data_IF_326789329443
#
_entry.id   IF_326789329443
#
_cell.length_a   1.000
_cell.length_b   1.000
_cell.length_c   1.000
_cell.angle_alpha   90.00
_cell.angle_beta   90.00
_cell.angle_gamma   90.00
#
_symmetry.space_group_name_H-M   'P 1'
#
loop_
_entity.id
_entity.type
_entity.pdbx_description
1 polymer ?
#
# COMPACT_ATOMS: atom_id res chain seq x y z
N UNK A 1 -5.21 -33.45 68.09
CA UNK A 1 -4.10 -32.45 68.43
C UNK A 1 -4.25 -32.00 70.12
N UNK A 2 -3.49 -32.61 70.97
CA UNK A 2 -4.00 -33.05 72.45
C UNK A 2 -2.75 -31.75 72.65
N UNK A 3 -3.29 -30.13 73.51
CA UNK A 3 -2.25 -29.61 73.61
C UNK A 3 -1.51 -29.72 75.12
N UNK A 4 -0.28 -30.41 74.28
CA UNK A 4 0.65 -30.15 75.28
C UNK A 4 0.94 -28.92 75.36
N UNK A 5 0.91 -28.09 76.36
CA UNK A 5 1.10 -26.82 76.58
C UNK A 5 2.74 -27.15 76.59
N UNK A 6 3.62 -26.31 75.57
CA UNK A 6 5.16 -26.78 75.91
C UNK A 6 5.77 -27.25 77.23
N UNK A 7 6.47 -28.79 77.46
CA UNK A 7 6.78 -28.70 78.36
C UNK A 7 7.45 -27.69 79.34
N UNK A 8 7.23 -27.07 80.06
CA UNK A 8 7.44 -26.21 80.80
C UNK A 8 9.21 -26.61 81.53
N UNK A 9 10.26 -26.00 80.64
CA UNK A 9 11.14 -26.00 81.60
C UNK A 9 10.83 -27.13 83.27
N UNK A 10 10.04 -26.79 83.71
CA UNK A 10 9.25 -27.27 85.22
C UNK A 10 8.64 -28.12 84.78
N UNK A 11 7.82 -28.67 84.02
CA UNK A 11 7.27 -30.00 83.81
C UNK A 11 7.91 -31.15 84.76
N UNK A 12 9.26 -31.33 83.94
CA UNK A 12 10.18 -32.36 84.63
C UNK A 12 10.64 -32.28 85.80
N UNK A 13 10.86 -31.44 85.99
CA UNK A 13 11.21 -30.83 87.45
C UNK A 13 9.69 -31.46 88.77
N UNK A 14 8.40 -30.56 88.18
CA UNK A 14 7.43 -30.67 88.72
C UNK A 14 6.79 -32.36 88.86
N UNK A 15 7.29 -33.20 88.24
CA UNK A 15 7.25 -34.46 88.04
C UNK A 15 7.90 -35.42 88.62
N UNK A 16 9.38 -34.63 89.06
CA UNK A 16 9.91 -35.55 90.13
C UNK A 16 9.92 -35.43 91.62
N UNK A 17 9.53 -34.18 91.41
CA UNK A 17 8.78 -33.12 93.17
C UNK A 17 7.36 -34.12 93.28
N UNK A 18 6.60 -34.65 92.35
CA UNK A 18 5.30 -34.94 92.30
C UNK A 18 5.65 -36.84 92.94
N UNK A 19 6.32 -37.06 92.13
CA UNK A 19 6.82 -38.55 92.69
C UNK A 19 7.64 -38.71 94.62
N UNK A 20 8.35 -37.66 94.70
CA UNK A 20 9.34 -37.46 96.03
C UNK A 20 8.09 -37.31 96.64
N UNK A 21 7.21 -36.50 96.29
CA UNK A 21 6.41 -36.45 97.62
C UNK A 21 5.56 -36.98 97.85
N UNK A 22 4.90 -38.41 96.38
CA UNK A 22 3.91 -39.39 96.97
C UNK A 22 4.81 -40.56 97.87
N UNK A 23 6.51 -40.15 98.14
CA UNK A 23 6.91 -41.24 99.09
C UNK A 23 6.76 -40.67 100.45
N UNK A 24 6.11 -40.07 100.27
CA UNK A 24 6.24 -38.81 102.20
C UNK A 24 4.23 -39.46 102.79
N UNK A 25 3.94 -39.14 104.20
CA UNK A 25 3.09 -39.25 104.35
C UNK A 25 1.88 -38.33 103.52
N UNK A 26 0.55 -38.65 103.69
CA UNK A 26 0.21 -39.71 103.72
C UNK A 26 -0.10 -40.90 102.84
N UNK A 27 0.68 -40.79 101.90
CA UNK A 27 0.50 -42.03 100.74
C UNK A 27 1.78 -43.01 100.86
N UNK A 28 2.86 -42.56 101.51
CA UNK A 28 4.41 -43.65 101.84
C UNK A 28 4.48 -44.61 100.52
N UNK A 29 4.56 -44.40 99.65
CA UNK A 29 5.00 -45.41 98.41
C UNK A 29 6.11 -45.11 98.59
N UNK A 30 6.58 -46.19 98.59
CA UNK A 30 7.79 -46.94 98.88
C UNK A 30 8.05 -48.07 97.74
N UNK A 31 7.40 -49.08 97.91
CA UNK A 31 7.19 -50.35 97.06
C UNK A 31 6.87 -50.37 95.94
N UNK A 32 5.91 -49.88 95.50
CA UNK A 32 4.82 -49.34 94.45
C UNK A 32 5.46 -48.26 93.73
N UNK A 33 5.93 -47.51 93.92
CA UNK A 33 6.79 -46.18 93.22
C UNK A 33 8.15 -46.63 93.14
N UNK A 34 8.21 -48.05 93.20
CA UNK A 34 9.80 -48.16 93.04
C UNK A 34 9.84 -48.51 91.33
N UNK A 35 8.96 -49.39 90.92
CA UNK A 35 8.46 -49.70 89.78
C UNK A 35 8.89 -48.11 88.48
N UNK A 36 9.59 -48.55 87.25
CA UNK A 36 10.17 -47.24 86.51
C UNK A 36 8.56 -46.84 86.17
N UNK A 37 7.42 -47.51 85.88
CA UNK A 37 6.25 -47.12 85.36
C UNK A 37 5.45 -46.17 86.20
N UNK A 38 5.62 -45.56 87.60
CA UNK A 38 5.53 -44.59 88.39
C UNK A 38 6.75 -43.90 88.81
N UNK A 39 7.37 -43.65 87.92
CA UNK A 39 8.89 -42.90 88.33
C UNK A 39 8.83 -41.56 87.46
N UNK A 40 7.19 -41.70 86.78
CA UNK A 40 6.83 -40.36 85.72
C UNK A 40 5.63 -39.95 86.29
N UNK A 41 5.48 -38.67 87.13
CA UNK A 41 4.04 -38.21 86.85
C UNK A 41 2.80 -38.31 85.84
N UNK A 42 1.74 -38.54 85.99
CA UNK A 42 0.60 -38.78 85.02
C UNK A 42 0.92 -37.31 84.28
N UNK A 43 0.40 -37.57 83.00
CA UNK A 43 0.26 -36.57 81.88
C UNK A 43 -0.71 -35.44 82.33
N UNK A 44 -1.52 -35.84 82.66
CA UNK A 44 -2.92 -34.58 83.24
C UNK A 44 -2.72 -34.07 84.97
N UNK A 45 -1.94 -34.40 85.42
CA UNK A 45 -0.96 -34.20 86.90
C UNK A 45 -0.64 -32.38 87.17
N UNK A 46 0.26 -31.82 86.28
CA UNK A 46 -0.02 -30.32 85.82
C UNK A 46 -1.27 -29.74 85.80
N UNK A 47 -2.01 -30.24 85.23
CA UNK A 47 -3.64 -29.86 84.86
C UNK A 47 -4.09 -29.81 86.29
N UNK A 48 -4.66 -30.96 87.19
CA UNK A 48 -5.05 -30.89 88.24
C UNK A 48 -4.52 -30.35 88.92
N UNK A 49 -3.07 -30.01 89.23
CA UNK A 49 -2.36 -29.39 90.16
C UNK A 49 -2.50 -27.75 90.19
N UNK A 50 -2.64 -27.66 88.94
CA UNK A 50 -3.00 -25.91 88.51
C UNK A 50 -4.80 -25.67 88.73
N UNK A 51 -5.42 -26.77 88.95
CA UNK A 51 -6.66 -26.58 89.09
C UNK A 51 -7.24 -26.63 90.75
N UNK A 52 -6.43 -27.56 91.67
CA UNK A 52 -6.60 -27.19 93.31
C UNK A 52 -5.43 -25.77 93.64
N UNK A 53 -4.55 -25.57 92.91
CA UNK A 53 -3.90 -24.35 93.00
C UNK A 53 -5.10 -23.09 92.56
N UNK A 54 -5.75 -23.00 91.56
CA UNK A 54 -6.61 -22.02 91.02
C UNK A 54 -7.78 -21.82 92.10
N UNK A 55 -8.00 -22.68 93.00
CA UNK A 55 -9.30 -22.98 93.66
C UNK A 55 -8.56 -22.70 94.86
N UNK A 56 -7.30 -22.85 95.64
CA UNK A 56 -6.31 -22.05 96.77
C UNK A 56 -5.87 -21.06 96.31
N UNK A 57 -6.06 -20.30 95.40
CA UNK A 57 -5.46 -19.03 95.21
C UNK A 57 -6.76 -18.24 95.36
N UNK A 58 -8.28 -18.43 94.59
CA UNK A 58 -9.25 -18.08 95.05
C UNK A 58 -10.22 -17.98 96.14
N UNK A 59 -9.94 -18.60 97.13
CA UNK A 59 -10.12 -19.02 98.26
C UNK A 59 -9.33 -18.07 99.37
N UNK A 60 -7.97 -17.88 98.54
CA UNK A 60 -7.08 -16.80 99.79
C UNK A 60 -7.75 -15.31 99.46
N UNK A 61 -7.78 -15.45 98.18
CA UNK A 61 -8.63 -14.08 98.06
C UNK A 61 -9.63 -14.06 98.52
N UNK A 62 -10.87 -14.81 98.50
CA UNK A 62 -11.69 -14.77 99.27
C UNK A 62 -12.09 -14.27 101.06
N UNK A 63 -11.22 -15.28 101.44
CA UNK A 63 -11.25 -15.15 102.94
C UNK A 63 -10.33 -13.59 103.30
N UNK A 64 -9.61 -13.43 102.67
CA UNK A 64 -9.15 -11.95 102.37
C UNK A 64 -10.06 -10.60 101.86
N UNK A 65 -10.66 -11.30 101.59
CA UNK A 65 -11.97 -9.71 100.85
C UNK A 65 -12.81 -9.97 101.59
N UNK A 66 -13.81 -10.90 102.69
CA UNK A 66 -14.44 -11.19 103.28
C UNK A 66 -14.67 -12.35 104.20
N UNK A 67 -13.89 -12.88 105.78
CA UNK A 67 -13.46 -13.90 105.97
C UNK A 67 -14.75 -14.76 106.45
N UNK A 68 -16.01 -13.75 106.28
CA UNK A 68 -17.69 -14.40 106.65
C UNK A 68 -17.68 -15.40 105.50
N UNK A 69 -17.57 -14.80 104.18
CA UNK A 69 -18.56 -14.94 103.20
C UNK A 69 -17.52 -16.19 102.09
N UNK A 70 -16.63 -16.64 102.66
CA UNK A 70 -16.24 -17.51 101.97
C UNK A 70 -16.61 -19.07 101.76
N UNK A 71 -17.56 -19.52 102.44
CA UNK A 71 -19.15 -20.59 102.52
C UNK A 71 -19.73 -19.95 101.10
N UNK A 72 -20.10 -18.88 100.75
CA UNK A 72 -21.01 -18.61 99.60
C UNK A 72 -20.49 -18.92 98.32
N UNK A 73 -20.79 -19.48 97.93
CA UNK A 73 -20.73 -19.85 96.47
C UNK A 73 -20.69 -18.63 95.37
N UNK A 74 -21.53 -17.88 95.16
CA UNK A 74 -21.83 -17.21 94.29
C UNK A 74 -20.71 -15.94 94.74
N UNK A 75 -20.61 -15.55 95.84
CA UNK A 75 -19.15 -14.66 96.07
C UNK A 75 -17.66 -15.27 95.98
N UNK A 76 -17.55 -16.75 96.33
CA UNK A 76 -16.32 -17.47 95.83
C UNK A 76 -15.99 -17.13 94.50
N UNK A 77 -17.22 -17.68 93.49
CA UNK A 77 -16.72 -17.42 92.20
C UNK A 77 -16.72 -16.21 91.94
N UNK A 78 -16.94 -15.12 91.91
CA UNK A 78 -16.13 -13.61 91.65
C UNK A 78 -14.90 -13.48 91.57
N UNK A 79 -14.10 -14.37 92.72
CA UNK A 79 -12.82 -14.40 92.98
C UNK A 79 -12.41 -15.71 92.19
N UNK A 80 -12.37 -16.21 91.41
CA UNK A 80 -12.18 -17.60 90.35
C UNK A 80 -11.45 -16.81 89.19
N UNK A 81 -11.93 -15.85 88.69
CA UNK A 81 -11.47 -14.81 87.90
C UNK A 81 -10.31 -14.46 87.84
N UNK A 82 -9.07 -15.32 87.39
CA UNK A 82 -7.42 -14.90 87.33
C UNK A 82 -7.23 -15.43 86.28
N UNK A 83 -5.48 -14.94 86.43
CA UNK A 83 -4.78 -15.17 85.50
C UNK A 83 -3.34 -16.07 86.40
N UNK A 84 -2.91 -16.73 86.30
CA UNK A 84 -1.38 -17.57 86.85
C UNK A 84 -0.47 -18.18 85.89
N UNK A 85 0.65 -18.48 86.28
CA UNK A 85 1.64 -19.18 85.38
C UNK A 85 1.49 -20.45 86.31
N UNK A 86 0.62 -21.89 85.90
CA UNK A 86 0.51 -22.57 86.40
C UNK A 86 1.75 -23.92 85.56
N UNK A 87 1.76 -25.07 86.16
CA UNK A 87 2.48 -26.44 85.60
C UNK A 87 2.46 -26.80 84.00
N UNK A 88 1.12 -26.15 83.79
CA UNK A 88 0.70 -26.45 82.66
C UNK A 88 0.44 -25.36 81.33
N UNK A 89 1.83 -24.71 81.89
CA UNK A 89 1.77 -23.29 81.23
C UNK A 89 0.84 -21.95 82.09
N UNK A 90 0.45 -20.75 81.16
CA UNK A 90 -0.53 -20.01 81.33
C UNK A 90 -1.54 -20.44 81.45
N UNK A 91 -2.17 -20.48 82.62
CA UNK A 91 -4.09 -20.55 82.67
C UNK A 91 -4.43 -19.41 83.16
N UNK A 92 -5.58 -19.30 82.59
CA UNK A 92 -6.02 -17.78 82.35
C UNK A 92 -7.72 -18.48 82.77
N UNK A 93 -8.28 -17.96 83.52
CA UNK A 93 -9.94 -18.31 83.71
C UNK A 93 -10.89 -17.26 83.44
N UNK A 94 -11.85 -17.16 82.86
CA UNK A 94 -13.16 -16.54 82.47
C UNK A 94 -13.35 -15.71 83.87
N UNK A 95 -14.30 -14.62 83.75
CA UNK A 95 -15.55 -14.69 84.92
C UNK A 95 -16.75 -15.26 84.91
N UNK A 96 -16.66 -16.76 83.85
CA UNK A 96 -17.75 -17.57 84.27
C UNK A 96 -17.35 -18.67 85.17
N UNK A 97 -15.52 -18.77 85.30
CA UNK A 97 -15.20 -19.88 86.14
C UNK A 97 -14.54 -20.78 84.96
N UNK A 98 -14.87 -20.38 83.65
CA UNK A 98 -14.50 -21.54 82.95
C UNK A 98 -12.67 -20.83 82.68
N UNK A 99 -11.67 -21.94 82.10
CA UNK A 99 -10.79 -21.83 81.81
C UNK A 99 -10.86 -21.35 80.32
N UNK A 100 -10.03 -20.99 79.79
CA UNK A 100 -10.01 -20.37 78.09
C UNK A 100 -8.64 -20.58 78.08
N UNK A 101 -8.95 -21.88 77.11
CA UNK A 101 -7.98 -23.32 76.70
C UNK A 101 -6.87 -21.85 75.77
N UNK A 102 -5.44 -22.56 75.93
CA UNK A 102 -4.61 -22.24 74.83
C UNK A 102 -4.09 -23.56 74.14
N UNK A 103 -4.44 -23.92 73.32
CA UNK A 103 -3.74 -24.36 72.05
C UNK A 103 -2.66 -24.01 71.05
N UNK A 104 -1.67 -24.85 71.41
CA UNK A 104 -0.02 -24.92 70.62
C UNK A 104 -0.15 -25.61 69.27
N UNK A 105 0.01 -24.96 68.06
CA UNK A 105 -0.01 -25.87 66.79
C UNK A 105 1.53 -25.75 66.98
N UNK A 106 2.10 -26.96 66.81
CA UNK A 106 3.32 -28.03 66.55
C UNK A 106 3.43 -28.35 65.21
N UNK A 107 4.72 -28.01 64.72
CA UNK A 107 4.89 -28.02 63.69
C UNK A 107 6.69 -28.55 63.66
N UNK A 108 7.41 -29.19 62.46
CA UNK A 108 8.34 -29.66 62.56
C UNK A 108 9.22 -28.67 61.42
N UNK A 109 10.24 -28.41 62.03
CA UNK A 109 11.30 -27.57 61.14
C UNK A 109 12.31 -28.15 59.90
N UNK A 110 13.14 -27.62 59.43
CA UNK A 110 13.84 -28.56 57.92
C UNK A 110 14.72 -29.63 59.07
N UNK A 111 15.33 -29.27 60.24
CA UNK A 111 16.13 -30.29 60.85
C UNK A 111 15.39 -31.66 61.69
N UNK A 112 13.65 -31.91 61.63
CA UNK A 112 12.60 -32.35 61.85
C UNK A 112 12.89 -32.46 63.84
N UNK A 113 12.99 -30.65 64.30
CA UNK A 113 12.74 -30.10 65.86
C UNK A 113 11.28 -29.52 65.28
N UNK A 114 11.00 -29.88 66.64
CA UNK A 114 9.30 -29.48 66.97
C UNK A 114 9.40 -28.46 67.01
N UNK A 115 8.82 -27.30 66.64
CA UNK A 115 8.55 -25.68 67.50
C UNK A 115 6.86 -25.53 66.75
N UNK A 116 7.01 -24.49 68.10
CA UNK A 116 4.96 -24.06 67.80
C UNK A 116 5.40 -22.38 66.72
N UNK A 117 4.26 -22.91 65.87
CA UNK A 117 3.94 -22.61 64.92
C UNK A 117 2.86 -21.36 64.66
N UNK A 118 1.92 -21.92 66.39
CA UNK A 118 1.08 -20.73 66.64
C UNK A 118 0.10 -21.55 67.52
N UNK A 119 -0.89 -19.87 68.24
CA UNK A 119 -1.30 -20.08 69.50
C UNK A 119 -2.81 -20.04 68.93
N UNK A 120 -3.65 -21.20 69.61
CA UNK A 120 -5.34 -20.67 69.28
C UNK A 120 -5.94 -20.22 70.70
N UNK A 121 -6.03 -19.25 70.90
CA UNK A 121 -6.63 -18.73 72.41
C UNK A 121 -8.17 -19.26 72.05
N UNK A 122 -9.30 -19.66 72.74
CA UNK A 122 -10.27 -20.01 72.64
C UNK A 122 -10.93 -18.90 73.70
N UNK A 123 -11.62 -18.42 73.54
CA UNK A 123 -12.26 -17.44 74.08
C UNK A 123 -14.28 -17.55 74.29
N UNK A 124 -14.94 -18.07 74.78
CA UNK A 124 -15.95 -18.09 74.77
C UNK A 124 -16.55 -19.31 73.54
N UNK A 125 -16.82 -18.54 72.35
CA UNK A 125 -17.38 -18.85 71.10
C UNK A 125 -16.36 -18.27 69.96
N UNK A 126 -15.69 -17.42 70.08
CA UNK A 126 -14.32 -17.63 69.01
C UNK A 126 -12.97 -17.98 69.66
N UNK A 127 -12.54 -18.52 68.41
CA UNK A 127 -11.09 -19.25 68.50
C UNK A 127 -10.10 -18.07 67.69
N UNK A 128 -9.05 -17.64 68.37
CA UNK A 128 -8.16 -16.69 67.48
C UNK A 128 -6.74 -17.52 67.49
N UNK A 129 -6.41 -17.18 66.27
CA UNK A 129 -5.43 -17.65 65.69
C UNK A 129 -3.81 -16.63 65.72
N UNK A 130 -3.37 -17.20 66.60
CA UNK A 130 -1.93 -15.99 66.98
C UNK A 130 -0.65 -16.89 66.11
N UNK A 131 -0.24 -16.10 64.41
CA UNK A 131 0.96 -17.13 64.28
C UNK A 131 2.21 -16.46 64.74
N UNK A 132 3.03 -17.89 64.62
CA UNK A 132 4.29 -17.46 65.44
C UNK A 132 5.66 -17.15 63.91
N UNK A 133 5.15 -17.33 62.81
CA UNK A 133 5.67 -17.26 61.69
C UNK A 133 5.55 -16.24 60.99
N UNK A 134 6.11 -15.40 59.88
CA UNK A 134 6.44 -14.30 59.21
C UNK A 134 5.85 -14.46 57.75
N UNK A 135 6.59 -15.56 57.14
CA UNK A 135 6.96 -16.14 55.74
C UNK A 135 6.11 -17.68 56.20
N UNK A 136 5.48 -18.29 55.17
CA UNK A 136 4.36 -19.85 55.36
C UNK A 136 5.12 -20.55 54.44
N UNK A 137 6.48 -19.64 53.86
CA UNK A 137 6.82 -20.88 52.39
C UNK A 137 7.69 -21.58 53.34
N UNK A 138 8.64 -20.62 53.94
CA UNK A 138 10.08 -20.90 54.69
C UNK A 138 9.38 -21.57 55.97
N UNK A 139 8.36 -21.60 56.75
CA UNK A 139 7.95 -22.14 57.80
C UNK A 139 6.97 -23.50 58.02
N UNK A 140 6.05 -23.22 56.91
CA UNK A 140 4.72 -24.12 56.43
C UNK A 140 5.51 -25.66 55.32
N UNK A 141 5.94 -24.54 54.04
CA UNK A 141 6.37 -25.39 53.06
C UNK A 141 7.66 -25.56 52.69
N UNK A 142 8.30 -25.58 54.00
CA UNK A 142 9.99 -25.79 53.23
C UNK A 142 11.02 -26.85 52.88
N UNK A 143 9.64 -28.23 52.86
CA UNK A 143 10.01 -29.13 52.19
C UNK A 143 9.69 -29.46 50.83
N UNK A 144 8.91 -28.44 50.36
CA UNK A 144 8.46 -28.02 48.79
C UNK A 144 9.60 -27.37 48.23
N UNK A 145 10.16 -27.67 47.23
CA UNK A 145 11.22 -26.95 46.17
C UNK A 145 10.61 -25.80 45.78
N UNK A 146 9.40 -25.37 45.29
CA UNK A 146 9.06 -23.81 45.16
C UNK A 146 8.63 -23.10 46.54
N UNK A 147 8.66 -23.60 47.85
CA UNK A 147 8.12 -23.19 48.97
C UNK A 147 6.97 -22.51 48.74
N UNK A 148 5.92 -22.87 48.32
CA UNK A 148 5.07 -22.34 47.95
C UNK A 148 3.73 -23.47 48.42
N UNK A 149 2.11 -22.59 49.03
CA UNK A 149 1.15 -23.65 49.54
C UNK A 149 0.89 -24.10 48.01
N UNK A 150 0.76 -25.31 48.10
CA UNK A 150 -0.08 -26.41 46.86
C UNK A 150 -1.44 -25.31 46.73
N UNK A 151 -1.92 -25.82 45.47
CA UNK A 151 -3.50 -25.51 44.70
C UNK A 151 -4.05 -26.16 45.70
N UNK A 152 -5.65 -25.59 45.81
CA UNK A 152 -6.16 -26.67 46.71
C UNK A 152 -6.65 -28.04 45.53
N UNK A 153 -7.04 -27.70 44.33
CA UNK A 153 -6.69 -28.70 43.34
C UNK A 153 -5.85 -28.07 41.93
N UNK A 154 -4.94 -29.52 41.59
CA UNK A 154 -4.34 -29.23 40.32
C UNK A 154 -4.38 -29.09 39.64
N UNK A 155 -3.58 -28.20 38.11
CA UNK A 155 -4.11 -28.13 37.28
C UNK A 155 -4.51 -28.85 36.56
N UNK A 156 -4.44 -30.10 36.52
CA UNK A 156 -5.17 -31.20 35.56
C UNK A 156 -6.37 -32.16 36.36
N UNK A 157 -6.41 -31.70 37.21
CA UNK A 157 -7.72 -32.31 38.32
C UNK A 157 -6.87 -33.48 39.04
N UNK A 158 -7.41 -33.98 39.97
CA UNK A 158 -6.37 -35.19 40.51
C UNK A 158 -7.06 -36.14 39.87
N UNK A 159 -7.35 -36.56 38.92
CA UNK A 159 -7.48 -37.25 38.18
C UNK A 159 -6.73 -37.93 36.84
N UNK A 160 -6.37 -36.24 36.40
CA UNK A 160 -5.23 -35.83 35.18
C UNK A 160 -6.43 -35.82 33.89
N UNK A 161 -7.77 -35.77 34.63
CA UNK A 161 -8.49 -35.71 32.96
C UNK A 161 -9.29 -34.33 33.10
N UNK A 162 -8.96 -33.14 33.38
CA UNK A 162 -9.36 -32.18 33.47
C UNK A 162 -8.06 -30.82 32.30
N UNK A 163 -7.67 -31.68 31.97
CA UNK A 163 -6.20 -30.79 31.37
C UNK A 163 -6.87 -29.77 30.03
N UNK A 164 -6.60 -28.53 30.12
CA UNK A 164 -7.22 -27.87 28.59
C UNK A 164 -6.26 -28.09 27.18
N UNK A 165 -6.75 -28.33 26.57
CA UNK A 165 -6.03 -28.69 25.00
C UNK A 165 -5.19 -27.64 24.84
N UNK A 166 -4.54 -27.49 24.20
CA UNK A 166 -3.47 -26.16 23.59
C UNK A 166 -4.37 -25.46 22.91
N UNK A 167 -4.60 -23.84 22.72
CA UNK A 167 -4.53 -23.15 22.09
C UNK A 167 -4.95 -23.25 20.43
N UNK A 168 -3.18 -23.86 20.28
CA UNK A 168 -3.09 -23.87 18.29
C UNK A 168 -4.57 -25.22 18.09
N UNK A 169 -4.78 -26.06 19.10
CA UNK A 169 -5.39 -27.14 18.52
C UNK A 169 -6.83 -26.73 18.73
N UNK A 170 -7.33 -26.04 19.42
CA UNK A 170 -9.25 -25.35 19.68
C UNK A 170 -9.14 -24.47 18.51
N UNK A 171 -8.14 -23.41 18.00
CA UNK A 171 -8.86 -22.73 17.06
C UNK A 171 -8.00 -22.89 15.39
N UNK A 172 -7.29 -24.28 15.53
CA UNK A 172 -6.59 -24.52 13.93
C UNK A 172 -7.85 -24.46 13.13
N UNK A 173 -9.01 -25.18 12.96
CA UNK A 173 -10.13 -24.38 11.70
C UNK A 173 -9.97 -23.52 11.19
N UNK A 174 -9.92 -21.80 12.04
CA UNK A 174 -9.86 -20.76 12.13
C UNK A 174 -8.54 -20.12 11.45
N UNK A 175 -7.38 -20.71 11.56
CA UNK A 175 -6.13 -20.36 10.94
C UNK A 175 -6.14 -21.12 9.97
N UNK A 176 -6.65 -22.43 9.73
CA UNK A 176 -7.05 -23.27 8.27
C UNK A 176 -7.86 -22.25 7.37
N UNK A 177 -8.57 -21.57 7.95
CA UNK A 177 -9.97 -20.82 7.05
C UNK A 177 -9.40 -19.73 6.76
N UNK A 178 -8.34 -18.58 7.52
CA UNK A 178 -7.77 -17.68 7.10
C UNK A 178 -6.79 -17.82 5.67
N UNK A 179 -6.30 -19.03 6.30
CA UNK A 179 -4.85 -18.80 5.15
C UNK A 179 -6.12 -19.41 3.47
N UNK A 180 -7.06 -20.16 3.54
CA UNK A 180 -7.78 -19.94 2.16
C UNK A 180 -8.15 -18.78 1.93
N UNK A 181 -8.70 -18.06 2.88
CA UNK A 181 -9.37 -16.94 2.30
C UNK A 181 -7.79 -15.82 1.81
N UNK A 182 -6.95 -15.90 2.65
CA UNK A 182 -5.68 -14.92 1.70
C UNK A 182 -5.09 -15.58 0.17
N UNK A 183 -4.87 -16.80 0.29
CA UNK A 183 -4.43 -17.33 -0.63
C UNK A 183 -5.51 -17.02 -1.83
N UNK A 184 -7.28 -16.82 -1.96
CA UNK A 184 -7.97 -17.09 -2.64
C UNK A 184 -7.41 -15.46 -2.71
N UNK A 185 -7.48 -14.23 -1.91
CA UNK A 185 -7.51 -12.84 -2.56
C UNK A 185 -6.08 -13.00 -3.15
N UNK A 186 -5.04 -13.64 -2.52
CA UNK A 186 -3.93 -13.24 -3.68
C UNK A 186 -3.83 -13.61 -4.61
N UNK A 187 -4.40 -14.84 -5.26
CA UNK A 187 -4.65 -15.34 -6.91
C UNK A 187 -5.42 -14.35 -7.13
N UNK A 188 -6.40 -14.12 -7.07
CA UNK A 188 -7.05 -12.80 -7.51
C UNK A 188 -6.94 -12.21 -7.57
N UNK A 189 -5.85 -11.09 -6.71
CA UNK A 189 -5.21 -10.39 -7.45
C UNK A 189 -3.96 -10.66 -7.90
N UNK A 190 -3.61 -12.01 -8.77
CA UNK A 190 -2.72 -11.65 -9.70
C UNK A 190 -3.27 -12.36 -10.85
N UNK A 191 -4.63 -12.62 -10.73
CA UNK A 191 -5.26 -12.85 -11.67
C UNK A 191 -5.73 -11.27 -12.32
N UNK A 192 -6.07 -10.60 -11.58
CA UNK A 192 -6.51 -8.96 -12.24
C UNK A 192 -5.39 -8.34 -12.27
N UNK A 193 -4.55 -8.40 -11.95
CA UNK A 193 -2.99 -7.57 -12.17
C UNK A 193 -3.17 -8.12 -13.85
N UNK A 194 -2.90 -9.75 -14.06
CA UNK A 194 -2.30 -9.85 -15.34
C UNK A 194 -3.64 -9.96 -16.04
N UNK A 195 -4.79 -9.82 -15.81
CA UNK A 195 -5.86 -9.24 -16.87
C UNK A 195 -5.86 -7.60 -17.41
N UNK A 196 -5.46 -7.01 -16.65
CA UNK A 196 -5.04 -5.63 -16.66
C UNK A 196 -3.92 -5.29 -17.66
N UNK A 197 -2.78 -5.82 -17.41
CA UNK A 197 -1.70 -5.79 -18.47
C UNK A 197 -2.18 -6.64 -19.81
N UNK A 198 -3.10 -7.46 -20.00
CA UNK A 198 -3.48 -8.30 -21.30
C UNK A 198 -4.26 -7.08 -21.90
N UNK A 199 -5.54 -6.52 -20.78
CA UNK A 199 -5.82 -5.59 -21.42
C UNK A 199 -5.44 -4.41 -21.81
N UNK A 200 -4.11 -3.74 -21.24
CA UNK A 200 -3.21 -2.47 -21.91
C UNK A 200 -2.39 -2.57 -23.45
N UNK A 201 -2.22 -3.97 -22.99
CA UNK A 201 -1.47 -4.56 -24.57
C UNK A 201 -2.82 -4.77 -25.74
N UNK A 202 -4.03 -5.29 -25.03
CA UNK A 202 -4.40 -5.31 -26.37
C UNK A 202 -5.25 -3.96 -26.85
N UNK A 203 -5.37 -2.86 -25.93
CA UNK A 203 -5.47 -1.40 -26.28
C UNK A 203 -4.47 -0.84 -26.92
N UNK A 204 -2.99 -0.98 -26.87
CA UNK A 204 -2.17 -0.48 -27.82
C UNK A 204 -2.47 -0.93 -28.95
N UNK A 205 -2.35 -2.36 -28.74
CA UNK A 205 -2.56 -3.22 -30.18
C UNK A 205 -3.66 -2.49 -31.25
N UNK A 206 -5.06 -2.35 -30.66
CA UNK A 206 -6.00 -1.90 -31.37
C UNK A 206 -5.91 -0.26 -31.82
N UNK A 207 -4.94 0.61 -30.70
CA UNK A 207 -5.20 1.95 -31.15
C UNK A 207 -3.69 1.79 -32.31
N UNK A 208 -2.72 0.82 -32.48
CA UNK A 208 -1.72 0.49 -33.16
C UNK A 208 -2.34 0.66 -34.58
N UNK A 209 -3.60 -0.26 -34.76
CA UNK A 209 -4.26 -0.55 -35.65
C UNK A 209 -5.06 0.58 -36.15
N UNK A 210 -5.32 1.21 -35.29
CA UNK A 210 -6.13 2.42 -36.46
C UNK A 210 -5.79 3.39 -37.19
N UNK A 211 -4.12 3.52 -37.15
CA UNK A 211 -3.52 4.31 -38.33
C UNK A 211 -3.25 3.54 -39.15
N UNK A 212 -3.09 2.28 -38.96
CA UNK A 212 -2.80 1.28 -40.66
C UNK A 212 -4.08 1.08 -40.98
N UNK A 213 -3.68 1.79 -42.54
CA UNK A 213 -5.15 1.74 -43.70
C UNK A 213 -4.24 0.25 -44.13
N UNK A 214 -5.88 -0.88 -44.73
CA UNK A 214 -5.23 -2.16 -45.68
C UNK A 214 -5.28 -1.46 -47.05
N UNK A 215 -4.28 -1.80 -48.02
CA UNK A 215 -4.52 -1.74 -49.12
C UNK A 215 -5.31 -1.21 -49.94
N UNK A 216 -5.88 -2.74 -49.88
CA UNK A 216 -7.15 -3.25 -50.44
C UNK A 216 -8.19 -2.76 -49.81
N UNK A 217 -8.70 -1.56 -48.82
CA UNK A 217 -9.74 -0.98 -48.26
C UNK A 217 -9.79 0.07 -49.34
N UNK A 218 -8.95 0.57 -49.66
CA UNK A 218 -8.68 1.54 -50.91
C UNK A 218 -8.91 1.14 -52.70
N UNK A 219 -9.40 2.26 -53.17
CA UNK A 219 -9.60 1.99 -54.27
C UNK A 219 -9.06 3.37 -55.21
N UNK A 220 -9.15 2.94 -56.33
CA UNK A 220 -8.64 4.60 -57.17
C UNK A 220 -9.96 5.20 -57.06
N UNK A 221 -9.66 6.73 -57.26
CA UNK A 221 -10.97 7.41 -57.20
C UNK A 221 -11.55 7.74 -58.76
N UNK A 222 -12.67 7.07 -59.18
CA UNK A 222 -13.13 7.25 -60.43
C UNK A 222 -13.24 8.93 -60.30
N UNK A 223 -13.53 9.50 -61.41
CA UNK A 223 -13.70 10.67 -62.06
C UNK A 223 -14.90 11.09 -62.23
N UNK A 224 -15.48 11.63 -61.48
CA UNK A 224 -16.72 12.20 -61.36
C UNK A 224 -17.27 13.44 -62.48
N UNK A 225 -18.38 13.20 -63.31
CA UNK A 225 -18.32 14.09 -64.52
C UNK A 225 -18.53 15.16 -64.35
N UNK A 226 -18.26 16.02 -63.14
CA UNK A 226 -18.32 17.52 -62.27
C UNK A 226 -17.17 18.02 -63.09
N UNK A 227 -16.25 16.95 -63.24
CA UNK A 227 -14.90 17.30 -63.06
C UNK A 227 -14.57 17.90 -64.58
N UNK A 228 -15.08 17.75 -65.24
CA UNK A 228 -15.41 17.69 -67.02
C UNK A 228 -15.92 19.41 -67.07
N UNK A 229 -16.88 19.88 -66.41
CA UNK A 229 -17.41 20.87 -66.73
C UNK A 229 -16.12 22.12 -66.06
N UNK A 230 -15.38 21.98 -65.07
CA UNK A 230 -14.33 23.05 -64.63
C UNK A 230 -13.63 23.16 -65.68
N UNK A 231 -13.42 22.37 -66.62
CA UNK A 231 -12.34 22.28 -68.05
C UNK A 231 -13.19 23.57 -69.22
N UNK A 232 -13.96 24.08 -68.91
CA UNK A 232 -14.98 24.65 -69.71
C UNK A 232 -14.65 26.14 -69.83
N UNK A 233 -13.70 26.68 -68.61
CA UNK A 233 -13.32 27.91 -68.67
C UNK A 233 -12.07 28.19 -69.11
N UNK A 234 -11.30 27.21 -70.28
CA UNK A 234 -10.45 27.08 -70.92
C UNK A 234 -10.74 27.94 -72.49
N UNK A 235 -11.78 28.49 -72.54
CA UNK A 235 -11.46 28.96 -74.30
C UNK A 235 -11.20 30.70 -73.95
N UNK A 236 -10.07 30.39 -74.52
CA UNK A 236 -9.56 31.86 -74.90
C UNK A 236 -9.05 31.21 -76.28
N UNK A 237 -9.29 32.76 -77.26
CA UNK A 237 -8.74 32.17 -78.76
C UNK A 237 -7.36 31.38 -79.20
N UNK A 238 -7.33 30.49 -79.51
CA UNK A 238 -6.30 29.58 -80.09
C UNK A 238 -6.20 30.41 -81.49
N UNK A 239 -4.86 30.48 -81.54
CA UNK A 239 -3.61 31.10 -82.72
C UNK A 239 -2.02 30.62 -82.57
N UNK A 240 -2.14 29.47 -83.60
CA UNK A 240 -0.52 28.93 -83.67
C UNK A 240 0.25 28.33 -83.13
N UNK A 241 1.15 27.87 -83.48
CA UNK A 241 1.83 26.35 -83.31
C UNK A 241 3.28 26.52 -82.65
N UNK A 242 3.84 25.40 -82.38
CA UNK A 242 4.94 24.96 -82.46
C UNK A 242 5.86 25.29 -81.37
N UNK A 243 6.06 24.50 -80.11
CA UNK A 243 7.16 24.21 -79.45
C UNK A 243 7.00 23.15 -78.40
N UNK A 244 6.92 21.69 -78.57
CA UNK A 244 6.69 20.77 -77.83
C UNK A 244 7.99 21.06 -77.10
N UNK A 245 7.79 21.46 -75.99
CA UNK A 245 8.28 21.40 -74.89
C UNK A 245 7.55 21.96 -73.59
N UNK A 246 6.66 21.03 -73.26
CA UNK A 246 5.63 21.78 -71.97
C UNK A 246 5.40 19.99 -71.64
N UNK A 247 5.95 19.52 -70.88
CA UNK A 247 6.02 18.19 -70.28
C UNK A 247 4.87 18.70 -69.18
N UNK A 248 3.69 17.75 -69.27
CA UNK A 248 2.57 18.43 -68.54
C UNK A 248 2.53 17.97 -66.95
N UNK A 249 2.58 18.97 -66.12
CA UNK A 249 2.59 19.14 -65.07
C UNK A 249 1.78 17.88 -64.13
N UNK A 250 0.73 17.69 -64.74
CA UNK A 250 -0.22 16.58 -64.68
C UNK A 250 0.49 15.18 -64.46
N UNK A 251 1.73 14.77 -65.22
CA UNK A 251 2.62 13.90 -64.83
C UNK A 251 3.16 13.61 -63.88
N UNK A 252 3.94 15.26 -63.56
CA UNK A 252 4.55 14.86 -62.34
C UNK A 252 3.90 14.84 -60.78
N UNK A 253 2.84 15.23 -60.72
CA UNK A 253 2.01 15.48 -59.53
C UNK A 253 1.50 13.66 -59.29
N UNK A 254 1.08 13.06 -60.44
CA UNK A 254 1.03 11.63 -60.36
C UNK A 254 2.24 11.02 -59.86
N UNK A 255 3.19 11.31 -59.72
CA UNK A 255 4.37 10.39 -59.24
C UNK A 255 4.55 10.95 -58.16
N UNK A 256 4.47 11.07 -57.35
CA UNK A 256 4.29 11.68 -55.91
C UNK A 256 2.93 11.18 -55.05
N UNK A 257 1.96 11.29 -55.57
CA UNK A 257 0.40 11.42 -55.07
C UNK A 257 -0.40 10.40 -55.78
N UNK A 258 -1.21 9.51 -55.07
CA UNK A 258 -2.38 8.85 -55.65
C UNK A 258 -3.73 9.47 -55.00
N UNK A 259 -4.62 9.82 -55.88
CA UNK A 259 -6.04 9.75 -55.66
C UNK A 259 -6.43 9.02 -55.70
N UNK A 260 -7.46 8.48 -54.03
CA UNK A 260 -8.24 7.20 -54.00
C UNK A 260 -9.37 7.46 -52.85
N UNK A 261 -10.30 6.63 -52.95
CA UNK A 261 -11.27 6.33 -51.96
C UNK A 261 -11.20 5.80 -51.21
N UNK A 262 -11.80 5.67 -49.74
CA UNK A 262 -11.79 5.33 -48.60
C UNK A 262 -12.94 4.70 -48.19
N UNK A 263 -13.81 3.51 -47.85
CA UNK A 263 -14.68 3.28 -47.57
C UNK A 263 -14.74 4.09 -45.31
N UNK A 264 -16.04 5.37 -45.24
CA UNK A 264 -16.28 5.50 -44.31
C UNK A 264 -17.26 5.44 -43.87
N UNK A 265 -17.71 3.97 -43.59
CA UNK A 265 -18.94 3.85 -43.51
C UNK A 265 -20.05 3.61 -44.14
N UNK A 266 -20.80 4.21 -44.57
CA UNK A 266 -21.59 4.26 -45.44
C UNK A 266 -21.17 5.34 -46.68
N UNK A 267 -20.33 5.96 -47.11
CA UNK A 267 -19.77 7.27 -47.74
C UNK A 267 -18.01 6.75 -48.22
N UNK A 268 -18.42 7.48 -49.46
CA UNK A 268 -16.84 7.18 -49.91
C UNK A 268 -16.47 8.59 -49.42
N UNK A 269 -14.61 8.44 -49.24
CA UNK A 269 -14.43 9.67 -48.74
C UNK A 269 -13.32 9.77 -50.25
N UNK A 270 -13.05 11.06 -50.33
CA UNK A 270 -12.05 10.98 -51.28
C UNK A 270 -10.45 11.38 -50.39
N UNK A 271 -9.40 10.61 -50.78
CA UNK A 271 -7.85 10.52 -49.86
C UNK A 271 -6.82 11.12 -51.00
N UNK A 272 -5.92 11.75 -50.55
CA UNK A 272 -4.20 11.98 -51.15
C UNK A 272 -3.57 10.73 -50.42
N UNK A 273 -3.19 10.19 -51.07
CA UNK A 273 -1.89 9.00 -50.40
C UNK A 273 -0.78 10.02 -51.49
N UNK A 274 0.46 10.25 -50.52
CA UNK A 274 1.74 10.37 -51.01
C UNK A 274 2.10 9.26 -50.33
N UNK A 275 3.78 9.01 -51.78
CA UNK A 275 3.91 7.77 -51.92
C UNK A 275 5.34 8.15 -51.24
N UNK A 276 5.86 7.09 -50.59
CA UNK A 276 7.25 7.06 -49.96
C UNK A 276 7.91 6.29 -50.45
N UNK A 277 9.40 6.46 -50.96
CA UNK A 277 10.50 5.52 -51.23
C UNK A 277 11.01 4.59 -50.39
N UNK A 278 10.73 4.99 -49.02
CA UNK A 278 11.17 3.85 -47.89
C UNK A 278 10.39 3.52 -47.08
N UNK A 279 10.33 2.26 -46.27
CA UNK A 279 9.43 1.65 -45.91
C UNK A 279 10.09 1.77 -44.20
N UNK A 280 10.18 2.70 -43.29
CA UNK A 280 10.67 2.55 -41.90
C UNK A 280 10.19 1.54 -41.50
N UNK A 281 11.31 0.70 -40.36
CA UNK A 281 10.43 -0.15 -39.21
C UNK A 281 9.79 0.93 -38.11
N UNK A 282 8.85 0.73 -37.17
CA UNK A 282 8.16 1.46 -36.74
C UNK A 282 8.38 0.88 -35.41
N UNK A 283 9.26 1.49 -34.33
CA UNK A 283 9.44 0.96 -32.96
C UNK A 283 8.12 1.64 -32.10
N UNK A 284 8.24 1.64 -30.63
CA UNK A 284 6.97 1.70 -29.99
C UNK A 284 7.05 3.23 -29.93
N UNK A 285 8.27 4.00 -29.90
CA UNK A 285 8.16 5.50 -29.95
C UNK A 285 7.40 6.18 -30.99
N UNK A 286 7.49 5.44 -32.39
CA UNK A 286 7.54 6.23 -33.67
C UNK A 286 6.02 5.43 -34.02
N UNK A 287 5.32 4.18 -33.12
CA UNK A 287 3.86 3.95 -33.08
C UNK A 287 3.28 5.24 -32.47
N UNK A 288 3.33 5.44 -31.34
CA UNK A 288 3.31 6.64 -30.52
C UNK A 288 3.15 8.15 -30.77
N UNK A 289 3.95 8.71 -31.91
CA UNK A 289 3.65 9.43 -32.32
C UNK A 289 3.01 9.58 -33.98
N UNK A 290 2.77 8.17 -34.33
CA UNK A 290 1.78 8.09 -35.07
C UNK A 290 0.60 8.29 -34.95
N UNK A 291 0.09 7.25 -33.43
CA UNK A 291 -1.32 7.55 -32.45
C UNK A 291 -1.42 9.53 -32.39
N UNK A 292 -0.46 10.01 -32.25
CA UNK A 292 -0.77 11.64 -31.59
C UNK A 292 -0.88 12.41 -32.79
N UNK A 293 -0.27 12.12 -34.42
CA UNK A 293 -0.53 12.24 -35.42
C UNK A 293 -2.07 12.24 -35.83
N UNK A 294 -2.56 10.48 -35.42
CA UNK A 294 -3.91 10.48 -36.15
C UNK A 294 -4.66 11.29 -35.21
N UNK A 295 -4.59 11.56 -33.50
CA UNK A 295 -5.81 12.68 -33.16
C UNK A 295 -5.62 14.13 -33.40
N UNK A 296 -4.73 14.57 -34.10
CA UNK A 296 -4.62 16.08 -34.70
C UNK A 296 -5.97 16.43 -35.52
N UNK A 297 -6.51 17.63 -34.76
CA UNK A 297 -7.83 17.47 -35.59
C UNK A 297 -7.64 19.36 -35.15
N UNK A 298 -7.62 20.07 -36.60
CA UNK A 298 -7.62 21.49 -36.76
C UNK A 298 -8.46 22.14 -38.03
N UNK A 299 -8.61 23.10 -37.93
CA UNK A 299 -9.50 24.03 -38.75
C UNK A 299 -8.39 24.06 -40.27
N UNK A 300 -7.02 24.35 -39.90
CA UNK A 300 -5.99 24.85 -40.66
C UNK A 300 -4.90 24.06 -40.87
N UNK A 301 -5.16 22.25 -40.17
CA UNK A 301 -4.27 21.37 -40.55
C UNK A 301 -4.92 20.45 -41.55
N UNK A 302 -4.67 19.85 -42.85
CA UNK A 302 -4.70 18.87 -43.11
C UNK A 302 -5.09 17.72 -42.08
N UNK A 303 -6.26 16.76 -42.24
CA UNK A 303 -6.41 16.05 -41.71
C UNK A 303 -5.50 14.49 -41.85
N UNK A 304 -4.75 13.95 -41.13
CA UNK A 304 -3.81 12.60 -41.34
C UNK A 304 -4.78 10.96 -41.25
N UNK A 305 -4.93 10.59 -42.15
CA UNK A 305 -6.11 8.90 -41.94
C UNK A 305 -5.42 8.10 -41.79
N UNK A 306 -4.05 8.04 -41.66
CA UNK A 306 -3.03 6.81 -41.54
C UNK A 306 -2.17 6.40 -42.99
N UNK A 307 -1.08 5.23 -42.74
CA UNK A 307 -0.23 4.76 -43.42
C UNK A 307 -0.97 3.64 -44.01
N UNK A 308 -0.30 3.23 -44.94
CA UNK A 308 -0.65 1.98 -46.19
C UNK A 308 0.42 1.34 -45.99
N UNK A 309 0.89 0.15 -45.64
CA UNK A 309 1.94 -0.52 -45.11
C UNK A 309 1.82 -1.74 -46.24
N UNK A 310 1.16 -2.22 -46.28
CA UNK A 310 1.36 -3.38 -47.40
C UNK A 310 0.92 -3.17 -48.29
N UNK A 311 0.95 -2.26 -48.85
CA UNK A 311 0.69 -2.11 -50.66
C UNK A 311 2.04 -2.40 -50.92
N UNK A 312 2.16 -1.62 -52.28
CA UNK A 312 3.44 -2.08 -53.35
C UNK A 312 4.40 -0.83 -53.01
N UNK A 313 4.23 0.13 -52.49
CA UNK A 313 4.95 1.24 -52.07
C UNK A 313 4.09 1.68 -50.96
N UNK A 314 4.94 2.32 -49.77
CA UNK A 314 3.90 2.98 -48.54
C UNK A 314 3.34 4.21 -48.84
N UNK A 315 2.46 4.20 -48.43
CA UNK A 315 1.50 5.93 -48.76
C UNK A 315 1.20 6.27 -47.42
N UNK A 316 1.41 7.43 -47.17
CA UNK A 316 0.51 8.43 -46.29
C UNK A 316 -0.47 8.98 -46.53
N UNK A 317 -1.48 8.59 -45.92
CA UNK A 317 -2.90 8.59 -46.30
C UNK A 317 -3.25 10.19 -45.97
N UNK A 318 -4.17 11.50 -46.40
CA UNK A 318 -4.32 12.56 -46.37
C UNK A 318 -5.34 12.81 -46.32
N UNK A 319 -6.45 13.73 -45.94
CA UNK A 319 -7.66 14.33 -46.54
C UNK A 319 -7.36 14.87 -48.06
N UNK A 320 -8.03 14.62 -49.17
CA UNK A 320 -7.90 15.48 -50.56
C UNK A 320 -8.59 16.59 -50.45
N UNK A 321 -7.71 17.60 -50.96
CA UNK A 321 -8.29 18.84 -51.00
C UNK A 321 -8.48 19.53 -52.46
N UNK A 322 -9.54 19.72 -52.72
CA UNK A 322 -9.76 19.79 -54.32
C UNK A 322 -8.95 20.67 -55.01
N UNK A 323 -8.71 21.89 -54.31
CA UNK A 323 -8.35 23.54 -54.87
C UNK A 323 -6.46 23.04 -54.98
N UNK A 324 -6.14 21.59 -55.09
CA UNK A 324 -4.39 21.55 -54.79
C UNK A 324 -3.28 22.15 -53.76
N UNK A 325 -2.71 22.56 -53.92
CA UNK A 325 -1.70 22.88 -53.48
C UNK A 325 -1.66 24.31 -53.57
N UNK A 326 -1.22 25.63 -52.86
CA UNK A 326 -0.88 26.80 -52.82
C UNK A 326 0.27 27.36 -54.27
N UNK A 327 1.16 26.21 -54.22
CA UNK A 327 2.13 26.17 -55.17
C UNK A 327 1.14 26.51 -56.66
N UNK A 328 -0.09 25.40 -56.65
CA UNK A 328 -0.82 25.35 -57.86
C UNK A 328 -1.21 26.42 -58.43
N UNK A 329 -1.97 27.18 -56.93
CA UNK A 329 -3.46 28.37 -57.25
C UNK A 329 -2.27 29.53 -57.63
N UNK A 330 -1.48 29.77 -57.01
CA UNK A 330 0.23 30.46 -57.65
C UNK A 330 0.42 30.53 -59.08
N UNK A 331 0.53 29.59 -59.30
CA UNK A 331 1.20 29.02 -60.68
C UNK A 331 0.26 29.00 -61.81
N UNK A 332 -0.74 28.72 -61.31
CA UNK A 332 -2.41 28.89 -62.38
C UNK A 332 -2.82 30.39 -62.87
N UNK A 333 -2.53 30.80 -61.84
CA UNK A 333 -2.60 32.48 -62.01
C UNK A 333 -4.52 32.80 -62.61
N UNK A 334 -5.20 31.47 -62.48
CA UNK A 334 -6.47 31.80 -63.15
C UNK A 334 -7.55 32.69 -62.41
N UNK A 335 -7.18 33.30 -60.58
CA UNK A 335 -7.89 33.80 -59.84
C UNK A 335 -7.26 34.66 -59.13
N UNK A 336 -8.20 36.09 -59.40
CA UNK A 336 -7.37 37.12 -58.61
C UNK A 336 -8.03 37.17 -57.12
N UNK A 337 -6.49 36.98 -56.24
CA UNK A 337 -6.20 36.80 -55.15
C UNK A 337 -6.24 38.60 -54.34
N UNK A 338 -7.36 39.44 -54.19
CA UNK A 338 -7.38 40.35 -53.60
C UNK A 338 -6.35 40.29 -52.00
N UNK A 339 -5.85 41.49 -51.72
CA UNK A 339 -5.06 41.64 -50.42
C UNK A 339 -5.90 41.15 -49.14
N UNK A 340 -7.53 41.20 -49.34
CA UNK A 340 -8.17 40.43 -48.28
C UNK A 340 -8.25 38.72 -47.83
N UNK A 341 -8.12 38.54 -49.57
CA UNK A 341 -7.90 37.10 -49.63
C UNK A 341 -6.67 36.75 -49.18
N UNK A 342 -5.17 37.24 -49.58
CA UNK A 342 -4.40 36.86 -49.46
C UNK A 342 -3.73 36.76 -47.88
N UNK A 343 -4.36 37.92 -47.40
CA UNK A 343 -4.14 37.92 -45.94
C UNK A 343 -5.15 36.98 -45.54
N UNK A 344 -5.98 36.42 -45.59
CA UNK A 344 -6.95 35.39 -44.82
C UNK A 344 -6.46 33.86 -44.84
N UNK A 345 -6.20 33.78 -46.07
CA UNK A 345 -4.79 32.74 -46.21
C UNK A 345 -3.41 32.53 -45.67
N UNK A 346 -2.69 34.04 -45.21
CA UNK A 346 -1.65 33.73 -44.46
C UNK A 346 -1.84 33.77 -42.94
N UNK A 347 -3.16 34.14 -42.76
CA UNK A 347 -3.79 33.93 -41.17
C UNK A 347 -3.97 32.38 -40.56
N UNK A 348 -5.03 31.97 -41.92
CA UNK A 348 -4.50 30.31 -41.62
C UNK A 348 -3.48 29.47 -41.68
N UNK A 349 -2.45 29.58 -42.57
CA UNK A 349 -1.33 29.27 -42.63
C UNK A 349 -0.69 29.11 -40.81
N UNK A 350 -0.27 30.62 -40.36
CA UNK A 350 -0.49 31.84 -39.09
C UNK A 350 -0.86 30.19 -38.02
N UNK A 351 -2.06 30.24 -38.32
CA UNK A 351 -3.19 29.39 -37.15
C UNK A 351 -2.79 28.45 -36.79
N UNK A 352 -2.21 27.65 -37.75
CA UNK A 352 -2.14 26.03 -38.54
C UNK A 352 -0.62 26.02 -37.61
N UNK A 353 0.33 26.77 -38.31
CA UNK A 353 1.31 26.38 -37.23
C UNK A 353 1.76 26.77 -36.04
N UNK A 354 0.94 28.11 -35.06
CA UNK A 354 0.62 28.01 -33.69
C UNK A 354 0.46 27.02 -33.26
N UNK A 355 -0.63 26.23 -33.75
CA UNK A 355 -1.42 24.95 -33.35
C UNK A 355 -0.19 23.91 -33.51
N UNK A 356 0.75 23.50 -34.55
CA UNK A 356 1.56 22.74 -34.20
C UNK A 356 2.57 22.96 -33.51
N UNK A 357 3.38 24.47 -33.17
CA UNK A 357 4.01 24.61 -32.33
C UNK A 357 3.99 24.55 -30.72
N UNK A 358 2.26 24.57 -30.80
CA UNK A 358 1.77 23.84 -29.30
C UNK A 358 1.39 22.46 -28.77
N UNK A 359 1.62 22.02 -30.09
CA UNK A 359 1.19 20.44 -30.40
C UNK A 359 2.54 19.42 -30.01
N UNK A 360 2.60 18.28 -29.48
CA UNK A 360 3.52 17.06 -28.96
C UNK A 360 4.31 16.94 -30.63
N UNK A 361 3.53 17.28 -31.81
CA UNK A 361 4.36 17.54 -33.38
C UNK A 361 5.26 18.43 -33.28
N UNK A 362 5.39 18.97 -32.45
CA UNK A 362 6.05 20.65 -32.06
C UNK A 362 6.27 21.67 -33.16
N UNK A 363 6.86 20.98 -34.33
CA UNK A 363 7.04 21.68 -35.47
C UNK A 363 6.43 21.16 -37.17
N UNK A 364 6.43 21.12 -37.95
CA UNK A 364 6.53 20.79 -39.76
C UNK A 364 7.72 20.41 -39.83
N UNK A 365 8.54 21.51 -39.82
CA UNK A 365 10.24 21.11 -40.27
C UNK A 365 10.51 21.04 -41.91
N UNK A 366 9.31 21.33 -42.89
CA UNK A 366 9.54 21.16 -44.31
C UNK A 366 8.48 21.82 -44.80
N UNK A 367 7.89 23.01 -43.96
CA UNK A 367 6.88 23.74 -44.77
C UNK A 367 7.62 24.58 -46.50
N UNK A 368 6.37 23.82 -47.02
CA UNK A 368 6.23 24.59 -48.29
C UNK A 368 4.56 24.83 -48.81
N UNK A 369 5.07 26.07 -50.06
CA UNK A 369 3.67 26.39 -50.68
C UNK A 369 3.66 24.75 -51.24
N UNK A 370 4.03 24.13 -51.60
CA UNK A 370 3.23 22.64 -51.93
C UNK A 370 2.82 22.11 -51.32
N UNK A 371 3.23 22.18 -49.76
CA UNK A 371 2.52 21.21 -48.33
C UNK A 371 1.17 22.18 -47.59
N UNK A 372 0.69 23.23 -48.41
CA UNK A 372 -0.12 24.04 -48.19
C UNK A 372 -1.45 24.18 -48.87
N UNK A 373 -1.91 23.00 -48.91
CA UNK A 373 -3.50 22.90 -49.48
C UNK A 373 -4.82 23.52 -48.84
N UNK A 374 -5.55 23.80 -50.28
CA UNK A 374 -6.69 24.43 -50.38
C UNK A 374 -8.01 24.07 -50.52
N UNK A 375 -8.91 23.91 -49.50
CA UNK A 375 -10.13 22.84 -49.10
C UNK A 375 -11.28 23.65 -50.37
N UNK A 376 -12.36 22.91 -50.59
CA UNK A 376 -13.17 22.94 -51.55
C UNK A 376 -13.75 24.45 -51.20
N UNK A 377 -13.54 24.84 -49.87
CA UNK A 377 -14.13 26.13 -49.23
C UNK A 377 -13.08 27.70 -49.22
N UNK A 378 -11.93 27.25 -49.92
CA UNK A 378 -10.79 28.24 -49.72
C UNK A 378 -10.03 28.68 -48.57
N UNK A 379 -10.23 27.13 -47.46
CA UNK A 379 -9.53 27.32 -46.30
C UNK A 379 -8.02 26.67 -46.60
N UNK A 380 -7.26 27.60 -45.81
CA UNK A 380 -6.07 27.01 -45.91
C UNK A 380 -5.88 25.80 -44.81
N UNK A 381 -4.97 24.71 -45.79
CA UNK A 381 -4.64 23.37 -44.42
C UNK A 381 -2.95 22.69 -45.04
N UNK A 382 -2.77 23.08 -43.80
CA UNK A 382 -0.97 22.32 -43.89
C UNK A 382 -1.39 20.84 -43.60
N UNK A 383 -0.38 20.41 -45.03
CA UNK A 383 -0.28 19.07 -44.64
C UNK A 383 1.38 18.69 -44.82
N UNK A 384 1.23 17.55 -44.35
CA UNK A 384 3.24 16.21 -44.35
C UNK A 384 3.60 16.78 -43.28
N UNK A 385 2.72 17.27 -42.01
CA UNK A 385 3.58 17.70 -40.71
C UNK A 385 3.98 15.77 -40.10
N UNK A 386 4.51 15.89 -39.24
CA UNK A 386 4.52 14.56 -38.32
C UNK A 386 4.80 13.66 -38.69
N UNK A 387 5.69 13.26 -39.76
CA UNK A 387 5.56 12.18 -40.82
C UNK A 387 7.59 12.96 -40.93
N UNK A 388 8.79 12.61 -40.05
CA UNK A 388 10.17 12.98 -40.04
C UNK A 388 10.48 12.12 -40.47
N UNK A 389 10.60 11.06 -40.01
CA UNK A 389 11.51 9.51 -40.42
C UNK A 389 11.34 9.18 -41.99
N UNK A 390 10.01 9.66 -42.22
CA UNK A 390 10.00 9.57 -44.10
C UNK A 390 10.90 10.55 -45.04
N UNK A 391 10.65 11.97 -44.51
CA UNK A 391 10.84 12.95 -44.56
C UNK A 391 12.85 12.84 -44.25
N UNK A 392 13.93 12.60 -44.13
CA UNK A 392 14.84 12.02 -43.74
C UNK A 392 14.99 11.23 -44.57
N UNK A 393 14.36 10.30 -44.53
CA UNK A 393 14.65 8.87 -45.61
C UNK A 393 14.26 8.75 -46.98
N UNK A 394 13.12 9.88 -47.49
CA UNK A 394 12.87 10.05 -48.80
C UNK A 394 13.94 11.19 -49.89
N UNK A 395 13.90 10.63 -51.33
CA UNK A 395 14.87 11.36 -51.96
C UNK A 395 13.97 13.36 -52.34
N UNK A 396 14.50 13.74 -51.58
CA UNK A 396 14.37 14.63 -52.09
C UNK A 396 15.08 15.89 -53.34
N UNK A 397 14.10 16.38 -54.19
CA UNK A 397 15.40 17.41 -55.17
C UNK A 397 15.73 18.40 -54.37
N UNK A 398 16.06 19.43 -55.14
CA UNK A 398 17.23 20.48 -54.68
C UNK A 398 15.93 21.88 -54.67
N UNK A 399 15.15 21.96 -55.58
CA UNK A 399 13.96 22.70 -55.40
C UNK A 399 13.03 22.42 -54.44
N UNK A 400 12.92 21.19 -53.54
CA UNK A 400 11.99 21.09 -52.62
C UNK A 400 12.71 21.71 -51.21
N UNK A 401 13.94 22.32 -50.89
CA UNK A 401 14.94 22.99 -49.95
C UNK A 401 14.64 24.22 -50.12
N UNK A 402 14.04 25.07 -50.91
CA UNK A 402 14.05 26.49 -51.52
C UNK A 402 13.51 26.82 -50.21
N UNK A 403 12.39 26.41 -49.87
CA UNK A 403 11.54 27.23 -48.38
C UNK A 403 12.63 26.95 -46.91
N UNK A 404 13.80 26.46 -47.26
CA UNK A 404 14.33 25.63 -45.89
C UNK A 404 15.34 26.66 -45.49
N UNK A 405 15.07 26.93 -44.15
CA UNK A 405 15.97 28.19 -43.47
C UNK A 405 17.54 27.38 -43.67
N UNK A 406 18.33 29.01 -43.70
CA UNK A 406 20.17 28.40 -44.00
C UNK A 406 20.98 27.35 -42.90
N UNK A 407 20.49 27.88 -41.45
CA UNK A 407 20.63 26.87 -40.33
C UNK A 407 20.66 25.32 -40.84
N UNK A 408 19.00 25.32 -41.42
CA UNK A 408 18.72 23.67 -41.91
C UNK A 408 19.45 23.40 -43.03
N UNK A 409 20.03 23.96 -43.91
CA UNK A 409 20.88 23.72 -44.86
C UNK A 409 22.20 23.67 -44.90
N UNK A 410 22.87 24.15 -43.45
CA UNK A 410 23.63 24.07 -42.76
C UNK A 410 24.31 22.50 -42.33
N UNK A 411 23.09 22.09 -41.60
CA UNK A 411 23.38 21.14 -40.65
C UNK A 411 22.79 19.42 -41.61
N UNK A 412 23.46 18.66 -41.51
CA UNK A 412 23.27 17.41 -42.07
C UNK A 412 21.79 16.97 -41.83
N UNK A 413 21.00 17.37 -40.42
CA UNK A 413 19.83 16.72 -39.88
C UNK A 413 18.58 17.39 -40.34
N UNK A 414 17.92 16.88 -41.33
CA UNK A 414 16.84 17.60 -42.10
C UNK A 414 15.31 17.26 -40.87
N UNK A 415 15.64 17.78 -39.30
CA UNK A 415 15.16 17.54 -38.48
C UNK A 415 14.03 18.95 -38.47
N UNK A 416 14.13 19.65 -39.14
CA UNK A 416 13.76 21.32 -38.78
C UNK A 416 13.48 22.17 -37.57
N UNK A 417 13.00 22.84 -37.36
CA UNK A 417 12.68 23.64 -35.54
C UNK A 417 11.35 24.37 -36.48
N UNK A 418 10.96 25.30 -34.85
CA UNK A 418 9.95 25.70 -35.28
C UNK A 418 10.30 27.51 -35.68
N UNK A 419 11.75 27.68 -35.57
CA UNK A 419 12.08 28.76 -36.17
C UNK A 419 11.86 28.71 -37.78
N UNK A 420 12.33 27.68 -38.39
CA UNK A 420 12.60 27.23 -39.55
C UNK A 420 11.10 26.98 -39.74
N UNK A 421 10.05 26.78 -39.36
CA UNK A 421 8.70 26.98 -39.89
C UNK A 421 8.48 28.34 -40.44
N UNK A 422 8.97 29.33 -39.31
CA UNK A 422 8.89 30.74 -39.74
C UNK A 422 9.53 31.43 -40.59
N UNK A 423 10.65 30.61 -40.77
CA UNK A 423 11.61 31.56 -42.00
C UNK A 423 10.67 30.90 -43.02
N UNK A 424 10.50 29.66 -43.46
CA UNK A 424 9.59 29.25 -44.34
C UNK A 424 8.43 29.68 -44.40
N UNK A 425 7.39 30.06 -43.43
CA UNK A 425 6.32 31.39 -43.80
C UNK A 425 6.47 32.52 -44.40
N UNK A 426 7.52 33.08 -43.73
CA UNK A 426 8.62 34.15 -45.07
C UNK A 426 8.01 34.27 -46.12
N UNK A 427 9.03 33.09 -46.77
CA UNK A 427 8.73 32.65 -48.00
C UNK A 427 7.89 32.39 -48.76
N UNK A 428 6.67 31.69 -48.11
CA UNK A 428 5.03 31.44 -48.33
C UNK A 428 4.72 32.66 -48.58
N UNK A 429 4.88 33.67 -47.82
CA UNK A 429 4.47 34.72 -47.85
C UNK A 429 4.65 35.79 -49.01
N UNK A 430 6.09 35.87 -49.00
CA UNK A 430 6.33 36.37 -50.36
C UNK A 430 5.88 35.97 -51.41
N UNK A 431 5.92 34.75 -51.79
CA UNK A 431 4.95 34.07 -53.03
C UNK A 431 3.58 34.46 -53.16
N UNK A 432 3.29 34.68 -51.71
CA UNK A 432 1.71 34.93 -51.92
C UNK A 432 0.96 36.59 -52.74
N UNK A 433 2.53 37.52 -51.69
CA UNK A 433 2.46 38.87 -52.44
C UNK A 433 2.91 38.88 -53.72
N UNK A 434 3.63 37.99 -54.37
CA UNK A 434 4.21 38.46 -55.59
C UNK A 434 3.35 38.30 -56.52
N UNK A 435 2.88 36.42 -56.40
CA UNK A 435 2.50 35.70 -56.91
C UNK A 435 2.91 34.86 -57.74
N UNK A 436 4.65 34.75 -57.66
CA UNK A 436 5.44 34.41 -58.53
C UNK A 436 5.91 32.38 -57.44
N UNK A 437 6.24 31.87 -58.66
CA UNK A 437 6.81 30.82 -58.02
C UNK A 437 8.00 31.03 -56.62
N UNK A 438 8.28 30.54 -55.44
CA UNK A 438 9.40 30.44 -54.99
C UNK A 438 11.01 31.07 -55.42
N UNK A 439 11.31 32.18 -55.39
CA UNK A 439 12.50 33.18 -55.68
C UNK A 439 12.47 33.56 -56.77
N UNK A 440 11.27 33.30 -57.57
CA UNK A 440 10.81 33.51 -58.88
C UNK A 440 11.83 32.48 -60.23
N UNK A 441 11.98 31.46 -59.64
CA UNK A 441 12.92 30.87 -59.89
C UNK A 441 13.06 30.39 -61.71
N UNK A 442 12.18 30.97 -62.30
CA UNK A 442 11.36 30.41 -63.62
C UNK A 442 11.92 31.35 -64.31
N UNK A 443 12.41 32.81 -63.53
CA UNK A 443 12.99 34.21 -64.45
C UNK A 443 14.60 34.03 -63.67
N UNK A 444 14.95 33.78 -63.16
CA UNK A 444 16.47 33.90 -62.68
C UNK A 444 17.41 32.94 -63.55
N UNK A 445 18.65 33.94 -63.31
CA UNK A 445 19.77 32.55 -63.73
C UNK A 445 20.63 31.71 -63.33
N UNK A 446 20.31 31.94 -61.95
CA UNK A 446 20.70 31.06 -60.63
C UNK A 446 19.63 29.77 -60.78
N UNK A 447 20.53 28.29 -60.62
CA UNK A 447 19.46 27.26 -60.29
C UNK A 447 19.17 27.38 -59.09
N UNK A 448 18.64 26.05 -58.72
CA UNK A 448 17.99 25.70 -57.19
C UNK A 448 19.64 25.41 -56.43
N UNK A 449 20.56 24.71 -57.11
CA UNK A 449 21.41 24.65 -56.45
C UNK A 449 22.49 25.78 -55.89
N UNK A 450 22.70 26.88 -57.24
CA UNK A 450 23.13 27.54 -56.34
C UNK A 450 22.57 28.91 -55.31
N UNK A 451 21.27 28.67 -56.05
CA UNK A 451 20.41 29.43 -54.79
C UNK A 451 20.47 28.98 -53.33
N UNK A 452 20.49 27.68 -53.33
CA UNK A 452 20.52 26.91 -51.83
C UNK A 452 22.22 27.42 -51.81
N UNK A 453 23.52 27.27 -52.30
CA UNK A 453 24.48 27.74 -52.05
C UNK A 453 24.67 28.66 -51.21
N UNK A 454 24.19 29.91 -52.13
CA UNK A 454 24.05 31.38 -51.73
C UNK A 454 23.37 31.41 -50.44
N UNK A 455 22.12 31.38 -50.43
CA UNK A 455 21.33 31.04 -48.87
C UNK A 455 22.13 30.61 -47.58
N UNK A 456 22.67 29.52 -48.09
CA UNK A 456 23.51 28.84 -47.14
C UNK A 456 24.80 29.55 -46.52
N UNK A 457 25.62 30.80 -47.37
CA UNK A 457 26.76 30.94 -47.19
C UNK A 457 26.93 32.22 -46.54
N UNK A 458 25.52 32.71 -46.26
CA UNK A 458 25.00 34.18 -45.98
C UNK A 458 24.71 33.88 -44.34
N UNK A 459 26.31 34.89 -43.60
CA UNK A 459 26.17 35.20 -42.41
C UNK A 459 26.39 36.35 -42.02
#
# INVERSE_FOLDING_TARGET
MQGQGQQATNYSVFGEEVISRMRKPPYNCVEECADEIYQNAATYAGQLHDAVYSYGLAMSRTIKTSPQNYKNGTFFLKNFHQKFTGVSGNVEINSDGARNPTMYILTLDKNSTAFIMGTVVVTNTEGFLNKTYTDEGSAIWHSRKNQKRPLDEPVCGFTGLNCKPSVFIEYLGWFVAGIVIVSFALIGALSAFIVTIRMKRLEVERQNALWQIPFNSMSPATKKRADQSMNSLSSGPSTISSSKSGVSFEAAEKRHYLFMTIQNGMELERVAARKHNVRPIFDKHECAEMRQLLQVDHANLNKFIGLSLDGPQLLSVWRYCSRGSLADVIRKATIQMDGFFIYSLMKDIVTGISYLHNSPIAHHGMLTSKNCLLSDRWQMKISEFGIRKFRINDQYSKNDFLWTAPEHLRNDNLDGSKEGDIYSFGIISAELVTRKSVFDIENRKEDAEELLYLIKREE
#
